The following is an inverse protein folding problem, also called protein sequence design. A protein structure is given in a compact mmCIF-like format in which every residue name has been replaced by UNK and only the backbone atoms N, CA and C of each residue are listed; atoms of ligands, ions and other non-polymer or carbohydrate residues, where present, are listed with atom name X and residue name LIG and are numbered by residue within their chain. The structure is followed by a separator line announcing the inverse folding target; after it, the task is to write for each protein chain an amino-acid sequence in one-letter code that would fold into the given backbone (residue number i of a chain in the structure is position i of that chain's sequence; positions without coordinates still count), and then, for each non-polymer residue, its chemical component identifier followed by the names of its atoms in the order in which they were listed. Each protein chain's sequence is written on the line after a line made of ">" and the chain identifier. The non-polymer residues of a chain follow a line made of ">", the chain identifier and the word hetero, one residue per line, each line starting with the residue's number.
data_IF_934770998732
#
_entry.id   IF_934770998732
#
_cell.length_a   1.000
_cell.length_b   1.000
_cell.length_c   1.000
_cell.angle_alpha   90.00
_cell.angle_beta   90.00
_cell.angle_gamma   90.00
#
_symmetry.space_group_name_H-M   'P 1'
#
loop_
_entity.id
_entity.type
_entity.pdbx_description
1 polymer ?
#
# COMPACT_ATOMS: atom_id res chain seq x y z
N UNK A 1 22.42 -4.59 -4.09
CA UNK A 1 21.82 -4.08 -5.47
C UNK A 1 22.73 -4.75 -6.63
N UNK A 2 23.82 -4.00 -6.93
CA UNK A 2 24.65 -3.75 -8.34
C UNK A 2 25.03 -5.32 -8.17
N UNK A 3 25.61 -6.36 -7.45
CA UNK A 3 26.46 -7.41 -7.53
C UNK A 3 24.85 -8.58 -7.58
N UNK A 4 23.78 -8.04 -7.71
CA UNK A 4 22.54 -8.99 -7.73
C UNK A 4 21.86 -8.59 -9.05
N UNK A 5 22.29 -7.75 -10.00
CA UNK A 5 22.13 -7.28 -11.35
C UNK A 5 20.41 -6.51 -11.22
N UNK A 6 20.48 -5.95 -9.92
CA UNK A 6 18.95 -5.38 -9.70
C UNK A 6 18.86 -4.16 -10.89
N UNK A 7 17.67 -3.95 -11.47
CA UNK A 7 17.84 -2.88 -12.51
C UNK A 7 17.20 -1.64 -12.00
N UNK A 8 16.67 -1.74 -10.97
CA UNK A 8 15.48 -1.06 -10.41
C UNK A 8 15.63 -1.38 -8.84
N UNK A 9 15.40 -0.15 -7.96
CA UNK A 9 15.09 0.18 -6.57
C UNK A 9 14.04 1.10 -6.13
N UNK A 10 13.01 0.30 -5.19
CA UNK A 10 12.32 0.46 -5.16
C UNK A 10 12.39 1.38 -3.11
N UNK A 11 12.30 2.29 -2.73
CA UNK A 11 12.72 2.78 -1.33
C UNK A 11 11.50 3.78 -1.28
N UNK A 12 11.32 4.59 -0.19
CA UNK A 12 10.33 5.26 0.14
C UNK A 12 11.47 7.28 0.95
N UNK A 13 11.36 8.29 0.58
CA UNK A 13 11.70 9.44 1.41
C UNK A 13 10.42 9.61 2.59
N UNK A 14 11.33 9.67 3.35
CA UNK A 14 10.53 9.92 4.99
C UNK A 14 10.09 11.21 5.04
N UNK A 15 8.74 11.66 5.22
CA UNK A 15 8.52 13.26 5.29
C UNK A 15 9.15 13.53 6.52
N UNK A 16 9.29 13.18 7.55
CA UNK A 16 9.87 13.71 9.15
C UNK A 16 11.19 14.08 8.82
N UNK A 17 11.77 12.95 7.90
CA UNK A 17 13.28 13.10 7.75
C UNK A 17 13.61 14.36 7.66
N UNK A 18 12.58 14.85 5.94
CA UNK A 18 12.78 15.87 5.09
C UNK A 18 12.44 17.25 5.64
N UNK A 19 11.30 16.95 6.31
CA UNK A 19 10.34 18.03 7.15
C UNK A 19 9.96 18.10 8.50
N UNK A 20 10.48 18.00 9.36
CA UNK A 20 10.61 17.36 10.36
C UNK A 20 9.30 17.72 11.08
N UNK A 21 8.67 19.21 11.11
CA UNK A 21 7.10 19.45 11.50
C UNK A 21 6.29 19.37 10.48
N UNK A 22 6.56 18.32 9.57
CA UNK A 22 5.21 18.29 8.46
C UNK A 22 5.56 19.33 7.42
N UNK A 23 6.08 21.13 8.13
CA UNK A 23 5.97 22.17 7.69
C UNK A 23 6.89 23.32 7.62
N UNK A 24 7.69 23.72 7.10
CA UNK A 24 8.84 24.42 7.50
C UNK A 24 9.94 24.50 6.54
N UNK A 25 11.00 24.61 6.91
CA UNK A 25 12.41 24.78 6.36
C UNK A 25 12.57 23.27 5.96
N UNK A 26 13.05 22.93 5.13
CA UNK A 26 13.91 21.21 4.15
C UNK A 26 15.16 21.41 5.40
N UNK A 27 15.17 19.71 6.22
CA UNK A 27 16.44 19.47 7.10
C UNK A 27 17.46 19.48 5.81
N UNK A 28 18.30 19.75 5.94
CA UNK A 28 19.70 19.67 4.83
C UNK A 28 19.91 18.67 4.67
N UNK A 29 20.29 17.93 6.12
CA UNK A 29 21.13 16.34 5.84
C UNK A 29 19.65 15.43 5.14
N UNK A 30 18.52 15.86 5.44
CA UNK A 30 17.81 15.62 4.90
C UNK A 30 17.87 14.83 2.98
N UNK A 31 17.75 16.15 2.88
CA UNK A 31 17.93 16.30 1.48
C UNK A 31 19.36 15.87 1.01
N UNK A 32 20.71 15.97 1.30
CA UNK A 32 21.96 14.73 1.13
C UNK A 32 21.81 13.74 1.29
N UNK A 33 21.06 13.08 2.39
CA UNK A 33 21.74 11.96 2.49
C UNK A 33 20.43 11.15 0.95
N UNK A 34 19.57 11.54 0.78
CA UNK A 34 18.33 10.78 -0.35
C UNK A 34 19.36 11.76 -1.64
N UNK A 35 19.87 12.55 -1.61
CA UNK A 35 20.57 13.10 -3.18
C UNK A 35 22.08 12.08 -3.00
N UNK A 36 22.39 11.44 -2.00
CA UNK A 36 23.65 10.58 -1.89
C UNK A 36 23.05 9.14 -2.43
N UNK A 37 22.04 9.01 -1.72
CA UNK A 37 21.54 7.62 -2.25
C UNK A 37 20.89 7.74 -3.74
N UNK A 38 20.19 8.49 -4.32
CA UNK A 38 19.72 8.53 -5.73
C UNK A 38 21.08 8.83 -6.68
N UNK A 39 21.99 9.57 -6.02
CA UNK A 39 23.19 9.29 -7.31
C UNK A 39 24.33 8.18 -7.32
N UNK A 40 23.67 7.22 -5.85
CA UNK A 40 24.77 5.88 -5.85
C UNK A 40 24.24 5.18 -6.59
N UNK A 41 22.90 4.99 -6.28
CA UNK A 41 21.75 3.82 -7.44
C UNK A 41 21.70 4.49 -8.43
N UNK A 42 22.41 5.64 -9.22
CA UNK A 42 22.17 5.33 -10.69
C UNK A 42 23.84 5.63 -11.19
N UNK A 43 24.86 5.69 -10.30
CA UNK A 43 26.12 5.31 -10.64
C UNK A 43 26.27 3.60 -10.69
N UNK A 44 25.43 2.67 -10.49
CA UNK A 44 25.59 1.59 -10.98
C UNK A 44 24.26 1.04 -11.51
N UNK A 45 23.76 2.38 -12.43
CA UNK A 45 23.13 2.13 -13.34
C UNK A 45 21.38 1.37 -12.64
N UNK A 46 21.11 2.02 -11.73
CA UNK A 46 20.10 1.12 -11.05
C UNK A 46 19.03 2.45 -10.42
N UNK A 47 17.97 2.41 -11.74
CA UNK A 47 17.00 3.07 -11.73
C UNK A 47 16.17 3.35 -10.13
N UNK A 48 15.85 4.99 -9.51
CA UNK A 48 15.33 4.95 -8.62
C UNK A 48 13.73 5.17 -8.47
N UNK A 49 13.22 4.09 -7.62
CA UNK A 49 11.24 4.42 -7.66
C UNK A 49 11.58 4.92 -6.15
N UNK A 50 10.51 6.05 -6.61
CA UNK A 50 10.44 6.87 -4.98
C UNK A 50 8.83 6.41 -4.15
N UNK A 51 8.25 6.33 -3.01
CA UNK A 51 7.27 6.28 -2.26
C UNK A 51 7.31 7.65 -1.53
N UNK A 52 6.49 8.38 -1.90
CA UNK A 52 6.39 9.96 -1.03
C UNK A 52 5.84 9.63 0.18
N UNK A 53 5.06 8.68 0.72
CA UNK A 53 4.19 8.12 1.88
C UNK A 53 4.37 6.61 2.19
N UNK A 54 4.69 6.29 2.82
CA UNK A 54 4.81 4.95 3.12
C UNK A 54 4.47 4.42 4.94
N UNK A 55 3.38 4.97 5.85
CA UNK A 55 2.57 5.05 6.76
C UNK A 55 3.55 6.05 7.91
N UNK A 56 4.26 6.76 7.05
CA UNK A 56 5.33 7.23 7.90
C UNK A 56 4.85 9.40 8.25
N UNK A 57 3.78 9.59 8.73
CA UNK A 57 2.98 10.49 8.53
C UNK A 57 4.01 11.44 10.04
N UNK A 58 4.33 12.97 9.75
CA UNK A 58 4.83 13.69 10.62
C UNK A 58 3.92 14.18 11.54
N UNK A 59 4.69 13.00 13.29
CA UNK A 59 3.50 13.39 14.16
C UNK A 59 2.93 14.51 14.24
N UNK A 60 3.96 15.91 14.19
CA UNK A 60 3.21 17.62 14.41
C UNK A 60 1.70 17.32 13.48
N UNK A 61 1.89 16.66 12.20
CA UNK A 61 0.35 16.97 11.56
C UNK A 61 -0.54 15.75 12.22
N UNK A 62 -0.42 14.79 12.79
CA UNK A 62 -1.05 14.10 13.36
C UNK A 62 -1.96 14.64 14.74
N UNK A 63 -1.14 15.24 15.40
CA UNK A 63 -1.31 16.32 17.04
C UNK A 63 -1.99 17.52 16.41
N UNK A 64 -1.92 18.13 15.24
CA UNK A 64 -2.54 19.13 14.93
C UNK A 64 -4.07 19.30 14.41
N UNK A 65 -4.42 18.42 13.78
CA UNK A 65 -5.04 17.68 13.27
C UNK A 65 -6.11 16.20 13.19
N UNK A 66 -5.68 15.35 13.72
CA UNK A 66 -5.73 14.01 13.37
C UNK A 66 -5.03 13.53 12.02
N UNK A 67 -4.52 13.87 11.45
CA UNK A 67 -3.46 13.47 10.48
C UNK A 67 -4.28 13.05 9.05
N UNK A 68 -4.74 11.91 8.44
CA UNK A 68 -5.31 11.60 7.63
C UNK A 68 -7.04 11.22 7.34
N UNK A 69 -7.44 12.00 8.75
CA UNK A 69 -8.73 11.95 9.24
C UNK A 69 -9.03 13.49 8.45
N UNK A 70 -8.52 14.67 8.26
CA UNK A 70 -8.93 15.87 8.42
C UNK A 70 -8.43 16.13 6.98
N UNK A 71 -9.25 16.95 5.90
CA UNK A 71 -8.91 17.28 4.52
C UNK A 71 -7.73 18.48 4.52
N UNK A 72 -7.03 19.27 5.61
CA UNK A 72 -6.18 19.54 5.56
C UNK A 72 -5.01 18.67 5.20
N UNK A 73 -4.90 17.39 5.39
CA UNK A 73 -3.66 16.65 4.67
C UNK A 73 -3.50 16.91 3.46
N UNK A 74 -4.38 17.14 2.64
CA UNK A 74 -4.13 17.17 1.15
C UNK A 74 -3.28 18.21 0.54
N UNK A 75 -3.30 19.27 1.39
CA UNK A 75 -2.46 21.00 1.11
C UNK A 75 -1.04 20.65 1.58
N UNK A 76 -1.00 19.46 2.71
CA UNK A 76 0.11 19.40 2.80
C UNK A 76 1.04 18.35 2.37
N UNK A 77 0.47 17.12 2.39
CA UNK A 77 1.05 16.03 0.99
C UNK A 77 1.10 16.94 -0.13
N UNK A 78 0.27 18.11 -0.44
CA UNK A 78 0.99 18.40 -1.74
C UNK A 78 2.00 19.72 -1.82
N UNK A 79 2.33 20.29 -0.79
CA UNK A 79 3.33 20.79 -0.62
C UNK A 79 4.83 20.61 -0.18
N UNK A 80 4.35 19.14 0.21
CA UNK A 80 5.91 17.70 0.65
C UNK A 80 6.21 17.26 -0.92
N UNK A 81 5.11 16.83 -1.54
CA UNK A 81 5.43 16.23 -3.10
C UNK A 81 6.09 17.28 -3.29
N UNK A 82 5.44 18.61 -4.01
CA UNK A 82 6.24 19.58 -4.62
C UNK A 82 7.67 19.72 -4.38
N UNK A 83 8.08 19.68 -2.46
CA UNK A 83 9.36 19.45 -2.62
C UNK A 83 10.05 18.38 -3.29
N UNK A 84 9.49 16.91 -2.77
CA UNK A 84 10.52 15.86 -3.49
C UNK A 84 10.73 15.99 -5.35
N UNK A 85 9.90 16.28 -5.87
CA UNK A 85 9.53 16.47 -7.06
C UNK A 85 11.13 18.03 -7.47
N UNK A 86 10.90 18.73 -6.76
CA UNK A 86 11.77 19.60 -6.76
C UNK A 86 13.16 19.32 -6.91
N UNK A 87 13.90 18.45 -5.58
CA UNK A 87 15.01 18.16 -5.49
C UNK A 87 15.30 16.87 -5.20
N UNK A 88 14.41 16.04 -6.20
CA UNK A 88 15.11 14.81 -6.44
C UNK A 88 14.56 14.49 -7.62
N UNK A 89 13.55 15.13 -8.11
CA UNK A 89 12.56 15.06 -9.74
C UNK A 89 13.81 14.81 -11.59
N UNK A 90 14.51 15.58 -11.15
CA UNK A 90 16.20 15.33 -11.67
C UNK A 90 16.47 14.30 -12.06
N UNK A 91 16.03 13.29 -11.09
CA UNK A 91 16.86 11.94 -11.37
C UNK A 91 15.87 10.83 -11.09
N UNK A 92 14.85 10.71 -10.43
CA UNK A 92 13.94 10.17 -9.97
C UNK A 92 12.83 9.91 -10.98
N UNK A 93 12.77 9.44 -11.83
CA UNK A 93 11.51 8.86 -12.90
C UNK A 93 10.41 8.33 -12.59
N UNK A 94 10.21 7.35 -11.49
CA UNK A 94 8.83 6.80 -11.17
C UNK A 94 8.47 7.37 -9.89
N UNK A 95 6.98 7.88 -9.52
CA UNK A 95 6.64 8.13 -8.24
C UNK A 95 5.44 7.64 -7.85
N UNK A 96 5.53 7.05 -6.68
CA UNK A 96 4.33 6.28 -6.03
C UNK A 96 3.94 7.58 -5.07
N UNK A 97 2.70 8.04 -4.68
CA UNK A 97 2.38 8.83 -3.66
C UNK A 97 2.56 8.05 -2.38
N UNK A 98 1.39 7.04 -2.48
CA UNK A 98 1.15 6.78 -1.44
C UNK A 98 1.32 5.13 -1.46
N UNK A 99 1.72 4.72 -0.70
CA UNK A 99 1.54 3.34 -0.37
C UNK A 99 0.68 2.33 0.61
N UNK A 100 0.05 1.43 0.06
CA UNK A 100 -1.07 0.60 0.32
C UNK A 100 -1.84 1.22 1.35
N UNK A 101 -2.96 2.79 0.83
CA UNK A 101 -4.26 3.16 1.77
C UNK A 101 -4.87 2.20 1.87
N UNK A 102 -5.54 1.61 1.46
CA UNK A 102 -6.18 0.09 2.15
C UNK A 102 -5.90 0.00 3.47
N UNK A 103 -4.53 -0.94 3.74
CA UNK A 103 -3.87 -1.43 4.76
C UNK A 103 -3.97 -0.59 5.62
N UNK A 104 -3.12 0.72 5.35
CA UNK A 104 -2.92 1.71 6.34
C UNK A 104 -4.48 1.80 6.86
N UNK A 105 -5.08 2.65 5.96
CA UNK A 105 -6.86 2.41 6.70
C UNK A 105 -7.32 1.53 7.65
N UNK A 106 -7.19 0.48 7.56
CA UNK A 106 -7.96 -0.94 7.79
C UNK A 106 -6.99 -0.98 9.39
N UNK A 107 -5.33 -0.98 9.45
CA UNK A 107 -4.73 -1.12 10.20
C UNK A 107 -4.61 -0.12 11.38
N UNK A 108 -4.55 1.20 10.45
CA UNK A 108 -4.38 2.13 11.37
C UNK A 108 -5.66 3.06 11.62
N UNK A 109 -7.02 2.88 11.46
CA UNK A 109 -7.99 3.55 11.77
C UNK A 109 -9.57 2.62 11.80
N UNK A 110 -9.30 1.57 11.14
CA UNK A 110 -10.35 -0.21 12.00
C UNK A 110 -10.21 -0.78 12.63
N UNK A 111 -8.66 -1.38 12.86
CA UNK A 111 -8.17 -2.40 13.72
C UNK A 111 -7.41 -2.00 14.91
N UNK A 112 -6.94 -0.76 15.02
CA UNK A 112 -6.09 -0.11 15.62
C UNK A 112 -4.48 -0.56 16.03
N UNK A 113 -4.10 -1.30 15.21
CA UNK A 113 -2.91 -2.37 15.19
C UNK A 113 -1.63 -1.85 14.71
N UNK A 114 -1.79 -1.17 13.77
CA UNK A 114 -0.57 -0.09 13.74
C UNK A 114 -0.98 1.70 13.48
N UNK A 115 -0.35 2.61 14.09
CA UNK A 115 -0.22 3.97 14.30
C UNK A 115 -1.10 4.77 12.99
N UNK A 116 -2.14 5.57 13.43
CA UNK A 116 -2.12 5.98 14.75
C UNK A 116 -2.97 5.79 15.79
N UNK A 117 -3.33 4.19 15.27
CA UNK A 117 -4.35 3.47 16.23
C UNK A 117 -5.44 3.69 17.10
N UNK A 118 -6.26 4.58 15.73
CA UNK A 118 -7.44 4.37 15.68
C UNK A 118 -8.23 3.40 15.64
N UNK A 119 -9.51 3.08 16.56
CA UNK A 119 -10.28 2.05 16.22
C UNK A 119 -11.76 2.68 17.27
N UNK A 120 -12.51 2.01 17.14
CA UNK A 120 -14.19 1.75 18.13
C UNK A 120 -14.40 0.59 18.53
N UNK A 121 -14.79 0.34 19.88
CA UNK A 121 -15.44 -0.62 20.18
C UNK A 121 -16.73 -0.94 19.72
N UNK A 122 -17.17 -2.11 19.07
CA UNK A 122 -16.61 -3.50 19.63
C UNK A 122 -15.30 -3.99 18.78
N UNK A 123 -14.78 -3.33 18.22
CA UNK A 123 -13.92 -4.02 17.37
C UNK A 123 -12.75 -3.05 17.15
N UNK A 124 -11.63 -3.85 16.40
CA UNK A 124 -9.93 -3.26 17.32
C UNK A 124 -9.84 -3.79 18.61
N UNK A 125 -8.56 -3.97 18.79
CA UNK A 125 -8.02 -3.86 20.65
C UNK A 125 -7.56 -3.06 20.95
N UNK A 126 -8.12 -2.81 22.56
CA UNK A 126 -7.55 -1.53 23.64
C UNK A 126 -8.03 -0.45 22.72
N UNK A 127 -8.92 0.22 22.02
CA UNK A 127 -9.28 1.01 21.75
C UNK A 127 -9.62 2.36 22.18
N UNK A 128 -8.66 3.42 22.00
CA UNK A 128 -8.69 4.65 23.00
C UNK A 128 -9.71 6.16 22.42
N UNK A 129 -9.49 5.90 20.99
CA UNK A 129 -10.18 7.08 20.03
C UNK A 129 -9.79 6.42 18.39
N UNK A 130 -11.18 7.25 18.07
CA UNK A 130 -11.41 6.85 16.67
C UNK A 130 -12.79 6.26 16.37
N UNK A 131 -13.21 5.72 15.43
CA UNK A 131 -14.30 5.32 15.06
C UNK A 131 -14.12 4.17 13.30
N UNK A 132 -13.78 3.03 14.12
CA UNK A 132 -13.60 1.98 12.60
C UNK A 132 -14.99 1.98 11.84
N UNK A 133 -16.26 2.69 11.73
CA UNK A 133 -17.09 2.22 11.11
C UNK A 133 -17.08 3.74 9.89
N UNK A 134 -16.44 4.83 10.22
CA UNK A 134 -16.27 6.07 9.30
C UNK A 134 -14.63 6.59 8.85
N UNK A 135 -13.94 6.37 9.96
CA UNK A 135 -12.74 6.59 10.00
C UNK A 135 -11.60 6.13 8.75
N UNK A 136 -11.66 4.53 8.26
CA UNK A 136 -11.23 4.19 7.40
C UNK A 136 -11.37 4.53 5.96
N UNK A 137 -13.25 5.02 5.63
CA UNK A 137 -13.24 5.96 4.29
C UNK A 137 -13.15 6.98 4.39
N UNK A 138 -13.29 8.13 5.65
CA UNK A 138 -12.89 9.45 5.48
C UNK A 138 -11.33 9.51 4.99
N UNK A 139 -10.28 8.20 6.16
CA UNK A 139 -8.71 8.48 5.11
C UNK A 139 -8.66 8.19 3.78
N UNK A 140 -9.19 6.50 3.36
CA UNK A 140 -8.78 6.76 2.24
C UNK A 140 -9.24 7.84 1.03
N UNK A 141 -10.21 8.34 1.20
CA UNK A 141 -10.84 9.72 0.46
C UNK A 141 -10.09 10.55 0.37
N UNK A 142 -9.65 10.86 1.71
CA UNK A 142 -8.49 12.42 1.77
C UNK A 142 -7.05 11.55 1.15
N UNK A 143 -6.99 10.28 1.28
CA UNK A 143 -5.68 9.88 0.44
C UNK A 143 -5.47 10.08 -1.03
N UNK A 144 -7.15 9.66 -1.28
CA UNK A 144 -7.26 10.05 -3.17
C UNK A 144 -7.33 11.15 -3.50
N UNK A 145 -7.57 12.13 -2.75
CA UNK A 145 -7.18 13.80 -2.94
C UNK A 145 -6.27 13.90 -2.80
N UNK A 146 -5.77 13.95 -2.06
CA UNK A 146 -3.75 14.17 -1.86
C UNK A 146 -3.37 13.55 -2.90
N UNK A 147 -3.32 12.24 -3.33
CA UNK A 147 -2.62 11.93 -4.83
C UNK A 147 -3.22 12.42 -5.49
N UNK A 148 -4.33 12.92 -5.79
CA UNK A 148 -5.00 12.98 -7.03
C UNK A 148 -4.28 15.01 -7.11
N UNK A 149 -4.05 15.56 -6.13
CA UNK A 149 -3.96 17.01 -6.02
C UNK A 149 -1.94 16.63 -5.76
N UNK A 150 -1.49 16.01 -5.96
CA UNK A 150 -0.17 15.63 -6.04
C UNK A 150 0.59 15.36 -7.26
N UNK A 151 -0.43 14.50 -8.30
CA UNK A 151 0.01 13.78 -9.20
C UNK A 151 -0.83 15.23 -10.43
N UNK A 152 -1.44 16.16 -10.35
CA UNK A 152 -2.17 17.00 -10.93
C UNK A 152 -0.70 18.20 -10.87
N UNK A 153 -0.24 18.54 -9.93
CA UNK A 153 0.99 19.21 -9.45
C UNK A 153 2.14 18.43 -10.32
N UNK A 154 2.41 17.28 -10.05
CA UNK A 154 3.42 16.67 -11.06
C UNK A 154 3.70 16.57 -12.71
N UNK A 155 1.67 16.16 -13.15
CA UNK A 155 1.79 16.43 -14.84
C UNK A 155 1.71 17.64 -14.94
N UNK A 156 1.32 18.87 -14.45
CA UNK A 156 1.31 20.30 -14.84
C UNK A 156 2.38 20.98 -14.40
N UNK A 157 3.51 20.40 -13.82
CA UNK A 157 4.93 21.29 -13.14
C UNK A 157 6.25 20.81 -13.87
N UNK A 158 5.94 19.45 -13.52
CA UNK A 158 7.40 18.41 -13.82
C UNK A 158 7.54 17.38 -14.78
N UNK A 159 6.39 17.00 -15.15
CA UNK A 159 6.47 15.55 -15.63
C UNK A 159 6.93 15.68 -17.21
N UNK A 160 6.36 17.41 -17.74
CA UNK A 160 7.38 16.98 -19.46
C UNK A 160 9.39 17.71 -19.65
N UNK A 161 9.16 18.11 -18.13
CA UNK A 161 11.01 18.14 -17.87
C UNK A 161 11.49 16.94 -17.44
N UNK A 162 10.92 16.19 -16.93
CA UNK A 162 11.69 14.97 -15.82
C UNK A 162 11.33 13.93 -16.68
N UNK A 163 10.45 13.97 -18.03
CA UNK A 163 10.08 12.33 -18.16
C UNK A 163 9.59 11.63 -17.49
N UNK A 164 8.84 11.48 -16.10
CA UNK A 164 8.89 10.67 -15.35
C UNK A 164 7.66 10.27 -15.43
N UNK A 165 6.92 9.13 -14.14
CA UNK A 165 5.95 8.84 -14.43
C UNK A 165 5.12 9.14 -12.99
N UNK A 166 3.99 8.90 -12.14
CA UNK A 166 3.29 9.66 -11.10
C UNK A 166 2.02 8.51 -11.38
N UNK A 167 2.33 7.55 -9.86
CA UNK A 167 1.20 6.45 -9.39
C UNK A 167 1.25 6.63 -7.58
N UNK A 168 0.04 5.30 -7.72
CA UNK A 168 0.00 5.37 -6.37
C UNK A 168 -0.08 3.01 -6.55
N UNK A 169 0.08 2.74 -4.98
CA UNK A 169 0.03 1.88 -5.06
C UNK A 169 -1.26 0.83 -3.58
N UNK A 170 -1.47 -0.51 -4.24
CA UNK A 170 -2.69 -0.97 -4.08
C UNK A 170 -2.12 -2.17 -2.97
N UNK A 171 -2.29 -2.88 -2.17
CA UNK A 171 -2.71 -3.80 -1.37
C UNK A 171 -3.34 -4.96 -2.18
N UNK A 172 -3.05 -6.02 -3.05
CA UNK A 172 -3.92 -6.99 -3.44
C UNK A 172 -4.73 -7.83 -2.43
N UNK A 173 -6.02 -8.01 -2.42
CA UNK A 173 -6.38 -9.79 -2.27
C UNK A 173 -6.28 -10.73 -3.25
N UNK A 174 -5.70 -12.01 -3.14
CA UNK A 174 -6.65 -13.12 -4.36
C UNK A 174 -7.10 -14.18 -3.89
N UNK A 175 -8.74 -13.21 -4.33
CA UNK A 175 -10.43 -14.06 -3.89
C UNK A 175 -10.29 -15.33 -4.60
N UNK A 176 -10.61 -16.17 -4.33
CA UNK A 176 -11.66 -17.41 -4.76
C UNK A 176 -12.08 -17.46 -4.05
N UNK A 177 -13.49 -17.78 -4.54
CA UNK A 177 -14.78 -18.87 -4.28
C UNK A 177 -14.44 -19.75 -3.16
N UNK A 178 -15.29 -20.33 -2.47
CA UNK A 178 -14.86 -21.05 -1.49
C UNK A 178 -15.34 -22.36 -2.04
N UNK A 179 -16.76 -22.43 -3.13
CA UNK A 179 -17.58 -23.01 -3.47
C UNK A 179 -17.86 -22.50 -5.34
N UNK A 180 -18.29 -23.31 -5.87
CA UNK A 180 -18.97 -22.60 -6.69
C UNK A 180 -20.31 -22.27 -6.56
N UNK A 181 -20.69 -21.61 -5.92
CA UNK A 181 -21.97 -21.02 -5.35
C UNK A 181 -22.17 -20.23 -6.29
N UNK A 182 -22.94 -19.24 -6.54
CA UNK A 182 -23.18 -17.57 -6.83
C UNK A 182 -22.98 -17.08 -5.88
N UNK A 183 -23.33 -16.91 -4.71
CA UNK A 183 -22.90 -16.34 -3.28
C UNK A 183 -21.44 -16.49 -3.07
N UNK A 184 -20.38 -17.09 -3.10
CA UNK A 184 -19.26 -17.35 -2.86
C UNK A 184 -18.38 -16.20 -4.03
N UNK A 185 -19.20 -16.37 -5.21
CA UNK A 185 -18.94 -15.44 -6.41
C UNK A 185 -18.53 -14.12 -6.27
N UNK A 186 -20.13 -14.19 -5.69
CA UNK A 186 -20.48 -12.32 -5.37
C UNK A 186 -19.48 -11.83 -3.91
N UNK A 187 -19.26 -12.82 -3.16
CA UNK A 187 -18.51 -12.63 -1.91
C UNK A 187 -16.75 -12.60 -2.35
N UNK A 188 -16.86 -13.11 -3.24
CA UNK A 188 -15.44 -12.97 -3.87
C UNK A 188 -14.75 -11.51 -5.02
N UNK A 189 -16.18 -10.91 -5.50
CA UNK A 189 -16.16 -9.81 -6.31
C UNK A 189 -16.26 -8.83 -4.83
N UNK A 190 -16.83 -9.03 -3.98
CA UNK A 190 -16.64 -8.02 -3.00
C UNK A 190 -15.45 -8.28 -2.41
N UNK A 191 -14.72 -8.81 -2.11
CA UNK A 191 -13.04 -8.42 -1.81
C UNK A 191 -12.62 -7.42 -2.95
N UNK A 192 -12.74 -8.06 -4.27
CA UNK A 192 -12.26 -6.92 -5.21
C UNK A 192 -12.85 -5.52 -5.49
N UNK A 193 -13.67 -5.56 -4.61
CA UNK A 193 -14.35 -4.09 -4.81
C UNK A 193 -13.76 -3.37 -3.74
N UNK A 194 -14.13 -3.78 -2.80
CA UNK A 194 -13.60 -3.36 -1.20
C UNK A 194 -11.85 -2.96 -0.82
N UNK A 195 -10.98 -4.14 -1.31
CA UNK A 195 -9.81 -4.27 -1.36
C UNK A 195 -8.71 -3.44 -2.77
N UNK A 196 -9.32 -3.33 -3.92
CA UNK A 196 -8.76 -3.05 -5.09
C UNK A 196 -10.04 -1.59 -5.21
N UNK A 197 -10.92 -1.91 -5.85
CA UNK A 197 -12.20 -1.11 -6.39
C UNK A 197 -12.27 0.05 -5.74
N UNK A 198 -11.60 -0.26 -4.47
CA UNK A 198 -11.91 1.33 -3.30
C UNK A 198 -11.02 2.49 -3.63
N UNK A 199 -9.50 2.12 -4.04
CA UNK A 199 -8.64 3.23 -4.88
C UNK A 199 -8.50 2.96 -6.18
N UNK A 200 -8.82 1.72 -7.18
CA UNK A 200 -8.98 2.16 -8.54
C UNK A 200 -10.40 2.55 -9.06
N UNK A 201 -11.28 2.31 -8.44
CA UNK A 201 -12.38 2.67 -9.56
C UNK A 201 -12.39 4.49 -9.34
N UNK A 202 -12.14 5.10 -8.14
CA UNK A 202 -12.06 6.83 -7.93
C UNK A 202 -10.78 7.24 -9.23
N UNK A 203 -9.94 6.01 -8.95
CA UNK A 203 -8.92 6.55 -10.23
C UNK A 203 -9.43 6.47 -11.70
N UNK A 204 -10.08 5.47 -12.23
CA UNK A 204 -10.58 4.85 -13.68
C UNK A 204 -11.49 5.86 -13.89
N UNK A 205 -12.68 5.84 -12.77
CA UNK A 205 -14.25 5.99 -13.57
C UNK A 205 -14.31 7.58 -12.77
N UNK A 206 -13.68 7.88 -11.98
CA UNK A 206 -13.86 8.81 -10.82
C UNK A 206 -15.02 9.17 -9.14
N UNK A 207 -15.14 7.42 -9.27
CA UNK A 207 -16.20 7.45 -7.99
C UNK A 207 -16.10 5.78 -7.47
N UNK A 208 -16.22 5.90 -6.64
CA UNK A 208 -16.12 4.31 -6.00
C UNK A 208 -17.15 3.34 -6.44
N UNK A 209 -16.66 1.94 -6.19
CA UNK A 209 -17.75 0.97 -6.63
C UNK A 209 -19.00 0.97 -6.37
N UNK A 210 -20.48 0.70 -6.65
CA UNK A 210 -21.32 0.78 -6.70
C UNK A 210 -22.07 -0.37 -5.64
N UNK A 211 -21.28 -1.37 -5.35
CA UNK A 211 -21.58 -2.64 -4.63
C UNK A 211 -20.59 -2.05 -3.08
N UNK A 212 -19.78 -0.90 -2.76
CA UNK A 212 -19.32 -0.16 -1.58
C UNK A 212 -20.46 0.43 -1.45
N UNK A 213 -20.68 1.88 -2.31
CA UNK A 213 -21.84 2.43 -2.15
C UNK A 213 -23.04 2.21 -1.27
N UNK A 214 -23.63 1.37 -1.62
CA UNK A 214 -25.03 0.30 -1.61
C UNK A 214 -24.59 -0.23 -0.56
N UNK A 215 -24.16 -0.61 0.27
CA UNK A 215 -23.61 -1.18 1.19
C UNK A 215 -23.12 -0.62 2.30
N UNK A 216 -22.00 0.20 2.12
CA UNK A 216 -21.37 1.19 3.05
C UNK A 216 -22.48 2.49 3.65
N UNK A 217 -23.00 2.90 2.43
CA UNK A 217 -24.19 4.11 2.54
C UNK A 217 -23.60 5.45 3.19
N UNK A 218 -24.18 5.79 3.95
CA UNK A 218 -23.66 7.30 3.83
C UNK A 218 -22.71 7.66 4.64
N UNK A 219 -21.70 6.48 5.39
CA UNK A 219 -20.29 6.20 5.49
C UNK A 219 -19.34 6.43 4.55
N UNK A 220 -19.55 6.15 3.63
CA UNK A 220 -18.49 6.00 2.85
C UNK A 220 -18.40 7.87 2.02
N UNK A 221 -17.10 8.69 1.90
CA UNK A 221 -17.97 9.76 1.62
C UNK A 221 -18.02 9.89 0.01
N UNK A 222 -18.90 10.99 -0.21
CA UNK A 222 -19.17 11.42 -1.78
C UNK A 222 -18.10 11.90 -2.51
N UNK A 223 -17.38 11.91 -3.67
CA UNK A 223 -16.72 13.31 -4.02
C UNK A 223 -17.88 14.24 -4.80
N UNK A 224 -17.25 15.46 -4.83
CA UNK A 224 -18.11 16.08 -5.48
C UNK A 224 -17.55 16.01 -6.82
N UNK A 225 -18.22 16.64 -8.06
CA UNK A 225 -18.36 16.18 -9.32
C UNK A 225 -16.67 17.50 -9.90
N UNK A 226 -16.25 18.32 -9.38
CA UNK A 226 -14.79 18.72 -9.40
C UNK A 226 -13.53 17.35 -8.73
N UNK A 227 -14.07 16.71 -7.64
CA UNK A 227 -12.97 16.02 -6.88
C UNK A 227 -13.21 14.74 -7.94
N UNK A 228 -13.86 14.65 -8.59
CA UNK A 228 -14.05 13.00 -9.84
C UNK A 228 -13.33 13.50 -10.59
N UNK A 229 -13.61 15.02 -11.40
CA UNK A 229 -12.87 15.42 -12.26
C UNK A 229 -11.31 15.44 -11.95
N UNK A 230 -10.49 15.43 -10.55
CA UNK A 230 -9.48 14.99 -9.81
C UNK A 230 -8.73 14.04 -9.99
N UNK A 231 -9.31 13.10 -9.28
CA UNK A 231 -8.80 12.09 -9.28
C UNK A 231 -9.36 10.92 -10.58
N UNK A 232 -10.04 11.11 -11.01
CA UNK A 232 -10.46 10.64 -12.59
C UNK A 232 -8.79 10.99 -13.27
N UNK A 233 -8.19 9.74 -13.86
CA UNK A 233 -6.95 9.92 -14.53
C UNK A 233 -5.47 10.33 -14.19
N UNK A 234 -5.77 10.43 -12.22
CA UNK A 234 -4.77 10.69 -11.84
C UNK A 234 -3.13 9.99 -11.49
N UNK A 235 -3.11 9.27 -12.67
CA UNK A 235 -2.15 8.66 -12.50
C UNK A 235 -1.44 7.99 -13.91
N UNK A 236 -0.11 7.52 -14.05
CA UNK A 236 0.00 7.13 -15.40
C UNK A 236 0.74 5.40 -14.96
N UNK A 237 0.78 4.84 -13.88
CA UNK A 237 0.97 3.18 -13.83
C UNK A 237 0.24 3.55 -12.25
N UNK A 238 -0.05 2.36 -12.05
CA UNK A 238 -0.50 1.99 -10.71
C UNK A 238 0.12 0.43 -10.10
N UNK A 239 0.56 0.71 -9.08
CA UNK A 239 1.70 -0.28 -7.87
C UNK A 239 0.73 -1.66 -7.65
N UNK A 240 1.30 -2.52 -7.19
CA UNK A 240 0.69 -3.72 -6.78
C UNK A 240 1.72 -4.61 -5.30
N UNK A 241 0.76 -4.31 -4.74
CA UNK A 241 1.29 -4.75 -3.46
C UNK A 241 0.53 -5.86 -2.75
N UNK A 242 0.68 -6.83 -1.75
CA UNK A 242 1.23 -8.04 -1.83
C UNK A 242 1.46 -8.79 -1.00
N UNK A 243 0.66 -9.97 -0.13
CA UNK A 243 0.63 -10.42 0.69
C UNK A 243 0.07 -12.34 0.64
N UNK A 244 -0.78 -12.46 -0.24
CA UNK A 244 -1.65 -13.62 0.20
C UNK A 244 -2.28 -14.34 -1.15
N UNK A 245 -2.98 -15.26 -1.54
CA UNK A 245 -4.27 -15.82 -1.72
C UNK A 245 -5.26 -16.36 -1.20
N UNK A 246 -6.56 -16.21 -0.95
CA UNK A 246 -7.92 -16.78 0.20
C UNK A 246 -9.05 -17.34 -0.85
N UNK A 247 -9.22 -17.98 0.58
CA UNK A 247 -10.70 -18.52 -0.48
C UNK A 247 -11.91 -17.52 0.45
N UNK A 248 -12.84 -17.72 0.03
CA UNK A 248 -14.45 -16.29 0.76
C UNK A 248 -15.45 -16.94 0.05
N UNK A 249 -16.31 -16.58 1.17
CA UNK A 249 -17.75 -17.80 2.02
C UNK A 249 -18.78 -16.40 2.01
N UNK A 250 -19.87 -16.17 0.99
CA UNK A 250 -20.33 -15.29 1.59
C UNK A 250 -20.68 -15.05 3.13
N UNK A 251 -20.94 -13.80 3.44
CA UNK A 251 -21.79 -13.69 4.93
C UNK A 251 -22.82 -12.16 5.35
N UNK A 252 -23.91 -13.26 4.55
CA UNK A 252 -25.09 -12.10 4.42
C UNK A 252 -25.79 -11.78 5.76
N UNK A 253 -24.92 -12.27 6.91
CA UNK A 253 -25.34 -12.49 8.55
C UNK A 253 -24.78 -10.62 8.60
N UNK A 254 -23.89 -10.48 8.15
CA UNK A 254 -23.22 -9.00 8.59
C UNK A 254 -23.65 -8.11 8.20
N UNK A 255 -24.39 -8.67 7.15
CA UNK A 255 -25.17 -7.02 6.67
C UNK A 255 -25.96 -6.65 7.84
N UNK A 256 -26.79 -7.24 8.61
CA UNK A 256 -27.75 -7.31 9.45
C UNK A 256 -27.25 -6.70 10.68
N UNK A 257 -26.14 -6.77 10.51
CA UNK A 257 -25.48 -5.51 12.15
C UNK A 257 -25.54 -4.17 11.95
N UNK A 258 -26.31 -3.76 13.34
CA UNK A 258 -26.34 -2.56 13.50
C UNK A 258 -25.26 -1.68 13.56
N UNK A 259 -23.98 -1.77 14.22
CA UNK A 259 -22.61 -1.44 13.98
C UNK A 259 -22.08 -1.67 13.30
N UNK A 260 -21.26 -1.86 12.25
CA UNK A 260 -20.24 -2.47 11.49
C UNK A 260 -19.12 -1.38 11.08
N UNK A 261 -17.73 -2.73 11.46
CA UNK A 261 -16.28 -1.86 10.77
C UNK A 261 -16.41 -2.26 9.24
N UNK A 262 -14.98 -2.06 8.92
CA UNK A 262 -14.29 -2.23 7.54
C UNK A 262 -15.08 -3.63 7.10
N UNK A 263 -14.45 -4.87 7.85
CA UNK A 263 -14.56 -5.73 7.64
C UNK A 263 -15.75 -6.71 7.37
N UNK A 264 -16.66 -6.22 8.09
CA UNK A 264 -18.20 -6.42 8.43
C UNK A 264 -19.08 -5.85 6.80
N UNK A 265 -18.63 -4.74 7.07
CA UNK A 265 -18.77 -4.23 5.73
C UNK A 265 -18.72 -4.79 4.28
N UNK A 266 -17.65 -5.66 4.09
CA UNK A 266 -17.04 -6.70 2.92
C UNK A 266 -18.29 -8.02 2.92
N UNK A 267 -18.76 -8.03 4.03
CA UNK A 267 -19.90 -9.00 4.44
C UNK A 267 -19.27 -10.10 3.99
N UNK A 268 -18.16 -10.99 3.74
CA UNK A 268 -17.37 -12.31 3.20
C UNK A 268 -16.74 -12.35 4.47
N UNK A 269 -16.69 -13.79 4.49
CA UNK A 269 -15.48 -14.34 5.60
C UNK A 269 -14.61 -15.65 4.65
N UNK A 270 -13.27 -14.75 5.10
CA UNK A 270 -11.75 -15.33 4.38
C UNK A 270 -11.45 -16.57 5.02
N UNK A 271 -11.73 -17.83 4.61
CA UNK A 271 -10.94 -19.03 5.20
C UNK A 271 -10.11 -18.78 5.82
N UNK A 272 -9.37 -19.44 6.58
CA UNK A 272 -8.43 -19.91 7.35
C UNK A 272 -7.57 -18.30 7.54
N UNK A 273 -8.23 -17.00 7.59
CA UNK A 273 -7.57 -16.03 8.22
C UNK A 273 -6.71 -16.35 9.59
N UNK A 274 -7.09 -16.68 10.56
CA UNK A 274 -5.70 -17.02 11.34
C UNK A 274 -4.88 -17.66 10.98
N UNK A 275 -4.65 -18.93 10.15
CA UNK A 275 -3.27 -19.31 9.42
C UNK A 275 -2.89 -18.02 8.32
N UNK A 276 -3.52 -16.65 7.88
CA UNK A 276 -3.10 -15.72 7.38
C UNK A 276 -2.37 -14.84 8.43
N UNK A 277 -2.24 -15.06 10.02
CA UNK A 277 -1.58 -14.47 10.94
C UNK A 277 -1.07 -15.43 11.67
N UNK A 278 -0.50 -16.73 11.38
CA UNK A 278 0.24 -17.69 12.15
C UNK A 278 1.68 -18.08 11.59
N UNK A 279 2.59 -18.57 12.52
CA UNK A 279 3.48 -18.98 12.33
C UNK A 279 3.73 -20.45 11.74
N UNK A 280 2.95 -20.56 10.20
CA UNK A 280 3.00 -21.25 9.38
C UNK A 280 3.17 -21.24 7.53
N UNK A 281 3.51 -22.12 6.96
CA UNK A 281 4.32 -22.22 5.99
C UNK A 281 3.23 -22.26 4.78
N UNK A 282 2.64 -20.95 4.00
CA UNK A 282 1.58 -20.98 3.34
C UNK A 282 1.83 -21.76 1.99
N UNK A 283 -0.03 -22.57 1.54
CA UNK A 283 0.67 -23.42 0.10
C UNK A 283 1.11 -22.04 -0.86
N UNK A 284 2.26 -22.58 -1.48
CA UNK A 284 2.53 -22.02 -2.68
C UNK A 284 1.48 -21.92 -3.46
N UNK A 285 0.70 -20.84 -4.22
CA UNK A 285 -0.22 -20.36 -5.04
C UNK A 285 -0.07 -19.39 -5.85
N UNK A 286 0.68 -19.52 -7.26
CA UNK A 286 1.07 -18.93 -7.84
C UNK A 286 -0.17 -18.20 -8.99
N UNK A 287 -0.79 -19.14 -9.23
CA UNK A 287 -2.34 -18.97 -10.08
C UNK A 287 -2.82 -18.14 -9.04
N UNK A 288 -2.61 -17.56 -8.08
CA UNK A 288 -3.12 -16.31 -7.53
C UNK A 288 -2.76 -14.99 -7.56
N UNK A 289 -1.37 -15.14 -7.78
CA UNK A 289 -0.82 -13.43 -8.68
C UNK A 289 -1.33 -13.76 -10.31
N UNK A 290 -1.71 -15.18 -11.06
CA UNK A 290 -1.48 -15.34 -12.10
C UNK A 290 -3.50 -14.46 -12.41
N UNK A 291 -4.75 -15.21 -11.17
CA UNK A 291 -5.27 -14.68 -11.42
C UNK A 291 -5.92 -12.90 -11.19
N UNK A 292 -5.08 -12.61 -10.36
CA UNK A 292 -5.08 -11.51 -10.30
C UNK A 292 -4.21 -10.09 -10.78
N UNK A 293 -3.34 -10.69 -11.52
CA UNK A 293 -2.29 -10.14 -12.69
C UNK A 293 -3.45 -10.08 -14.51
N UNK A 294 -4.25 -11.44 -14.37
CA UNK A 294 -5.31 -11.05 -15.32
C UNK A 294 -6.45 -10.34 -15.19
N UNK A 295 -6.97 -10.20 -13.68
CA UNK A 295 -7.45 -9.11 -13.42
C UNK A 295 -6.93 -8.21 -12.97
N UNK A 296 -5.69 -7.88 -13.39
CA UNK A 296 -5.28 -6.11 -13.48
C UNK A 296 -5.47 -5.62 -15.17
N UNK A 297 -5.33 -6.67 -15.60
CA UNK A 297 -5.46 -6.76 -17.12
C UNK A 297 -6.82 -6.66 -17.56
N UNK A 298 -7.89 -6.86 -16.05
CA UNK A 298 -8.82 -6.21 -15.67
C UNK A 298 -8.72 -5.78 -13.91
N UNK A 299 -8.39 -5.04 -13.50
CA UNK A 299 -8.21 -4.44 -11.88
C UNK A 299 -6.99 -4.59 -10.71
N UNK A 300 -6.32 -5.92 -9.89
CA UNK A 300 -5.00 -5.97 -9.44
C UNK A 300 -4.75 -6.96 -8.41
N UNK A 301 -3.44 -7.31 -8.04
CA UNK A 301 -3.03 -8.68 -7.47
C UNK A 301 -1.77 -8.84 -6.31
N UNK A 302 -1.38 -10.16 -5.74
CA UNK A 302 -0.60 -10.62 -4.43
C UNK A 302 0.93 -11.43 -4.34
N UNK A 303 1.56 -12.06 -3.22
CA UNK A 303 2.76 -12.57 -2.81
C UNK A 303 2.30 -13.45 -1.66
N UNK A 304 3.50 -13.88 -0.61
CA UNK A 304 3.40 -14.87 0.84
C UNK A 304 4.82 -14.51 0.89
N UNK A 305 5.53 -15.03 2.28
CA UNK A 305 6.67 -14.96 3.56
C UNK A 305 7.27 -15.80 3.81
N UNK A 306 8.30 -16.34 4.89
CA UNK A 306 9.33 -16.68 5.26
C UNK A 306 10.02 -17.62 6.22
N UNK A 307 10.80 -18.81 6.49
CA UNK A 307 11.44 -19.03 7.49
C UNK A 307 12.83 -19.09 7.60
N UNK A 308 13.25 -18.23 8.53
CA UNK A 308 14.80 -17.56 9.27
C UNK A 308 15.98 -18.35 8.94
N UNK A 309 16.59 -18.63 7.47
CA UNK A 309 17.46 -18.71 7.72
C UNK A 309 18.79 -18.14 6.03
N UNK A 310 20.30 -18.78 6.24
CA UNK A 310 20.53 -18.38 5.44
C UNK A 310 20.39 -18.96 4.11
N UNK A 311 20.28 -20.89 4.19
CA UNK A 311 19.20 -21.42 3.41
C UNK A 311 17.71 -21.13 3.25
N UNK A 312 17.32 -21.04 2.10
CA UNK A 312 15.87 -20.00 2.29
C UNK A 312 15.17 -20.11 0.55
N UNK A 313 15.24 -21.61 0.70
CA UNK A 313 14.81 -22.26 -0.76
C UNK A 313 12.90 -21.81 -0.89
N UNK A 314 12.55 -21.27 0.17
CA UNK A 314 11.18 -21.87 0.12
C UNK A 314 10.62 -20.23 -0.49
N UNK A 315 11.54 -19.54 0.08
CA UNK A 315 11.53 -17.92 -0.99
C UNK A 315 11.95 -18.20 -2.24
N UNK A 316 13.02 -18.64 -2.76
CA UNK A 316 13.82 -18.94 -3.76
C UNK A 316 12.57 -19.64 -4.92
N UNK A 317 12.34 -20.89 -4.77
CA UNK A 317 10.94 -21.50 -5.10
C UNK A 317 9.10 -20.21 -5.05
N UNK A 318 9.24 -19.74 -4.03
CA UNK A 318 8.15 -19.06 -3.88
C UNK A 318 8.14 -17.66 -5.05
N UNK A 319 9.47 -17.07 -5.03
CA UNK A 319 9.73 -16.10 -6.03
C UNK A 319 9.46 -16.08 -7.35
N UNK A 320 10.33 -17.34 -7.54
CA UNK A 320 10.53 -18.27 -9.07
C UNK A 320 9.00 -18.35 -9.71
N UNK A 321 8.16 -19.13 -9.04
CA UNK A 321 6.81 -19.23 -9.07
C UNK A 321 5.88 -18.16 -9.29
N UNK A 322 5.84 -17.13 -8.60
CA UNK A 322 5.29 -15.86 -8.59
C UNK A 322 5.85 -14.83 -10.06
N UNK A 323 7.32 -14.78 -10.15
CA UNK A 323 7.89 -14.18 -11.83
C UNK A 323 7.01 -15.35 -12.78
N UNK A 324 7.42 -16.38 -12.58
CA UNK A 324 6.67 -17.49 -13.55
C UNK A 324 5.37 -16.84 -13.98
N UNK A 325 4.32 -16.42 -12.96
CA UNK A 325 2.59 -15.81 -12.96
C UNK A 325 3.07 -14.40 -13.56
N UNK A 326 3.57 -13.63 -13.37
CA UNK A 326 4.09 -12.51 -13.99
C UNK A 326 3.90 -12.52 -15.55
N UNK A 327 5.18 -14.02 -15.95
CA UNK A 327 5.58 -13.80 -17.32
C UNK A 327 4.49 -14.42 -18.21
N UNK A 328 3.33 -15.14 -17.27
CA UNK A 328 2.37 -15.47 -18.13
C UNK A 328 1.68 -14.79 -18.12
N UNK A 329 0.57 -13.84 -17.26
CA UNK A 329 0.30 -12.83 -17.21
C UNK A 329 0.54 -11.76 -18.57
N UNK A 330 2.00 -11.11 -18.16
CA UNK A 330 2.29 -10.77 -19.57
C UNK A 330 2.60 -11.32 -21.12
N UNK A 331 2.49 -12.35 -20.92
CA UNK A 331 2.43 -13.77 -22.28
C UNK A 331 0.90 -13.48 -22.80
N UNK A 332 -0.30 -13.10 -21.92
CA UNK A 332 -1.82 -13.14 -21.80
C UNK A 332 -2.12 -11.59 -22.32
N UNK A 333 -0.95 -10.83 -22.30
CA UNK A 333 -0.91 -9.28 -22.32
C UNK A 333 -1.56 -8.23 -21.58
N UNK A 334 -0.86 -8.66 -20.14
CA UNK A 334 -1.13 -7.35 -19.00
C UNK A 334 0.06 -6.90 -19.03
N UNK A 335 0.44 -5.74 -18.99
CA UNK A 335 1.01 -4.35 -19.39
C UNK A 335 1.78 -4.56 -18.03
N UNK A 336 2.11 -5.21 -17.42
CA UNK A 336 3.39 -5.46 -16.24
C UNK A 336 4.29 -5.11 -16.57
N UNK A 337 5.31 -4.03 -16.26
CA UNK A 337 6.54 -3.24 -16.82
C UNK A 337 7.29 -3.97 -15.70
N UNK A 338 7.50 -4.16 -14.74
CA UNK A 338 8.21 -4.63 -13.28
C UNK A 338 8.24 -5.40 -12.38
N UNK A 339 8.57 -5.99 -11.90
CA UNK A 339 8.55 -6.93 -10.61
C UNK A 339 9.36 -6.65 -9.61
N UNK A 340 8.98 -6.02 -8.10
CA UNK A 340 9.75 -5.35 -6.68
C UNK A 340 9.27 -6.54 -5.93
N UNK A 341 10.40 -7.64 -5.64
CA UNK A 341 10.92 -8.19 -4.51
C UNK A 341 10.68 -7.85 -2.89
N UNK A 342 9.84 -7.84 -2.11
CA UNK A 342 10.01 -7.54 -0.95
C UNK A 342 10.58 -8.24 0.20
N UNK A 343 11.65 -8.15 1.00
CA UNK A 343 12.35 -6.85 0.92
C UNK A 343 14.36 -7.25 0.59
N UNK A 344 14.95 -5.89 -0.02
CA UNK A 344 16.13 -5.99 -0.58
C UNK A 344 17.00 -6.47 0.53
N UNK A 345 16.62 -5.86 1.73
CA UNK A 345 17.22 -6.29 3.25
C UNK A 345 16.51 -6.86 4.02
N UNK A 346 16.48 -7.70 5.53
CA UNK A 346 15.86 -7.78 6.65
C UNK A 346 15.19 -6.64 6.77
N UNK A 347 14.18 -6.14 7.36
CA UNK A 347 13.59 -4.75 7.88
C UNK A 347 12.70 -4.99 9.38
N UNK A 348 12.78 -3.73 9.86
CA UNK A 348 11.35 -3.85 10.89
C UNK A 348 10.01 -4.05 10.31
N UNK A 349 9.23 -5.24 10.03
CA UNK A 349 7.98 -5.21 10.17
C UNK A 349 7.08 -4.69 10.74
N UNK A 350 5.90 -4.08 10.16
CA UNK A 350 5.31 -2.70 11.32
C UNK A 350 4.64 -4.00 12.06
N UNK A 351 4.13 -5.06 12.19
CA UNK A 351 2.75 -5.90 13.01
C UNK A 351 3.93 -7.11 14.01
N UNK A 352 5.11 -7.26 13.58
CA UNK A 352 6.51 -8.41 13.86
C UNK A 352 7.48 -7.97 14.30
N UNK A 353 8.10 -6.84 14.17
CA UNK A 353 9.24 -6.30 14.41
C UNK A 353 10.25 -6.71 13.49
N UNK A 354 11.31 -7.53 14.52
CA UNK A 354 12.39 -7.97 13.98
C UNK A 354 12.32 -9.65 13.99
N UNK A 355 11.36 -10.21 14.03
CA UNK A 355 10.66 -11.75 14.06
C UNK A 355 10.47 -12.63 12.70
N UNK A 356 10.20 -11.68 11.82
CA UNK A 356 9.72 -11.23 10.26
C UNK A 356 11.35 -11.40 9.32
N UNK A 357 12.40 -10.79 10.40
CA UNK A 357 13.87 -11.20 9.58
C UNK A 357 14.84 -11.52 10.03
N UNK A 358 15.92 -12.14 9.30
CA UNK A 358 17.34 -12.38 9.54
C UNK A 358 17.73 -11.74 10.94
N UNK A 359 17.52 -12.65 12.38
CA UNK A 359 18.69 -12.07 13.18
C UNK A 359 20.11 -11.82 13.01
N UNK A 360 20.34 -10.43 12.29
CA UNK A 360 21.67 -10.20 12.46
C UNK A 360 22.04 -9.70 14.45
N UNK A 361 22.93 -10.56 14.82
CA UNK A 361 23.70 -10.35 16.14
C UNK A 361 24.44 -8.89 15.60
N UNK A 362 24.06 -7.71 16.31
CA UNK A 362 24.84 -6.71 16.49
C UNK A 362 25.62 -7.06 17.98
N UNK A 363 27.12 -7.30 17.12
CA UNK A 363 28.33 -7.82 18.05
C UNK A 363 28.51 -6.72 18.81
N UNK A 364 27.75 -6.95 20.19
CA UNK A 364 28.68 -6.25 21.49
C UNK A 364 29.97 -6.87 21.59
N UNK A 365 30.79 -6.16 21.48
CA UNK A 365 32.01 -6.11 21.94
C UNK A 365 32.43 -5.91 22.68
N UNK A 366 31.88 -6.73 23.79
CA UNK A 366 32.66 -6.28 25.51
C UNK A 366 33.76 -6.02 25.57
N UNK A 367 33.66 -4.77 25.86
CA UNK A 367 35.32 -4.02 26.03
C UNK A 367 35.27 -3.83 27.53
N UNK A 368 34.99 -4.96 28.36
CA UNK A 368 35.70 -5.01 29.69
C UNK A 368 36.00 -6.70 29.90
N UNK A 369 37.23 -7.01 30.29
CA UNK A 369 37.87 -6.46 31.46
C UNK A 369 39.20 -6.32 30.96
N UNK A 370 40.09 -6.17 32.25
CA UNK A 370 41.38 -5.66 32.16
C UNK A 370 42.41 -6.84 31.70
#
# INVERSE_FOLDING_TARGET
>A
MAEMGLDAYRFSISWSRLIPNGRGPLNPKGVQYYNNLISELISHGIQPHVTLNNADLPQALEDEYGGWINRKIVKDFTAYANVCFREFGDRVSYWTTVNEPNVFAIGGYDQGVIPPRHCSSPFGVNCTRGDSSTEPYTVVHNILLAHASAARLYKRKYQEKQNGFIGISIYTLGAIPNTNSTEDAMAAQRINDFYIGWIANPLVFGDYPDTMKEIVGSRIPTFTNHESELVRGSFDFLGVIHYTTCYVEDDPGSLVLKQRDFNIDVAAKIKNMEDIFLDSEYPILPSGLQVVLEYIKQVYGQRTQRNSTLEDTSRVEYLQAYIGSVLDAVRNGSDTRGYFSWSFLDVLEILDGYRSGRKRQFGQSDRSQE
#
